data_IF_157845446710
#
_entry.id   IF_157845446710
#
_cell.length_a   1.000
_cell.length_b   1.000
_cell.length_c   1.000
_cell.angle_alpha   90.00
_cell.angle_beta   90.00
_cell.angle_gamma   90.00
#
_symmetry.space_group_name_H-M   'P 1'
#
loop_
_entity.id
_entity.type
_entity.pdbx_description
1 polymer ?
#
# COMPACT_ATOMS: atom_id res chain seq x y z
N UNK A 1 6.35 -35.82 3.01
CA UNK A 1 7.83 -35.47 4.24
C UNK A 1 6.98 -33.81 3.87
N UNK A 2 7.04 -33.24 4.90
CA UNK A 2 7.00 -31.71 4.83
C UNK A 2 8.67 -31.58 5.19
N UNK A 3 8.92 -30.65 3.64
CA UNK A 3 10.16 -30.14 4.08
C UNK A 3 10.29 -29.17 5.09
N UNK A 4 11.76 -29.06 5.85
CA UNK A 4 11.42 -27.98 6.72
C UNK A 4 10.94 -26.24 6.88
N UNK A 5 10.74 -25.97 5.21
CA UNK A 5 10.82 -24.68 4.85
C UNK A 5 9.67 -24.71 3.67
N UNK A 6 8.73 -25.42 4.04
CA UNK A 6 7.76 -25.41 2.89
C UNK A 6 7.05 -23.43 3.07
N UNK A 7 7.48 -23.35 1.15
CA UNK A 7 6.73 -21.70 1.91
C UNK A 7 5.32 -22.11 1.15
N UNK A 8 4.68 -21.96 2.68
CA UNK A 8 3.18 -21.83 2.59
C UNK A 8 2.15 -20.58 1.67
N UNK A 9 1.70 -20.51 1.11
CA UNK A 9 1.22 -18.88 0.72
C UNK A 9 -0.39 -19.13 1.12
N UNK A 10 -0.39 -18.14 2.41
CA UNK A 10 -1.62 -17.91 2.88
C UNK A 10 -2.50 -16.58 2.12
N UNK A 11 -3.38 -17.38 1.22
CA UNK A 11 -4.35 -16.59 0.09
C UNK A 11 -5.29 -15.68 1.17
N UNK A 12 -5.38 -15.77 2.40
CA UNK A 12 -6.49 -15.15 2.93
C UNK A 12 -5.53 -13.84 3.67
N UNK A 13 -4.08 -14.44 4.15
CA UNK A 13 -3.46 -13.35 4.62
C UNK A 13 -2.91 -12.09 3.32
N UNK A 14 -2.92 -12.71 1.76
CA UNK A 14 -3.21 -11.70 1.09
C UNK A 14 -3.86 -11.20 0.42
N UNK A 15 -5.28 -11.73 0.84
CA UNK A 15 -6.67 -11.08 0.43
C UNK A 15 -6.98 -9.78 1.62
N UNK A 16 -6.49 -10.04 2.67
CA UNK A 16 -6.68 -9.39 3.75
C UNK A 16 -5.71 -8.30 3.45
N UNK A 17 -4.79 -8.07 3.64
CA UNK A 17 -3.50 -7.17 3.16
C UNK A 17 -3.73 -6.45 1.94
N UNK A 18 -4.14 -6.69 1.04
CA UNK A 18 -4.76 -6.04 -0.54
C UNK A 18 -5.64 -5.37 0.29
N UNK A 19 -6.87 -5.64 0.69
CA UNK A 19 -8.05 -4.82 1.48
C UNK A 19 -7.79 -3.43 2.54
N UNK A 20 -6.62 -4.12 3.18
CA UNK A 20 -6.08 -3.34 4.48
C UNK A 20 -5.61 -2.10 3.39
N UNK A 21 -4.96 -2.19 2.62
CA UNK A 21 -3.96 -1.63 1.45
C UNK A 21 -4.76 -0.23 0.59
N UNK A 22 -5.80 -0.85 0.42
CA UNK A 22 -6.73 -0.24 -0.24
C UNK A 22 -7.46 1.02 0.47
N UNK A 23 -8.36 0.49 1.94
CA UNK A 23 -8.52 0.95 3.19
C UNK A 23 -7.42 1.73 3.48
N UNK A 24 -6.22 1.98 3.52
CA UNK A 24 -5.10 2.73 4.28
C UNK A 24 -4.62 4.16 2.84
N UNK A 25 -4.91 3.52 2.06
CA UNK A 25 -5.55 4.75 1.01
C UNK A 25 -6.15 5.51 0.85
N UNK A 26 -7.46 4.90 0.95
CA UNK A 26 -8.68 5.80 1.46
C UNK A 26 -8.67 6.50 2.43
N UNK A 27 -8.42 6.37 3.57
CA UNK A 27 -7.75 7.14 4.54
C UNK A 27 -6.69 8.32 4.66
N UNK A 28 -5.81 7.56 4.00
CA UNK A 28 -4.29 8.86 3.38
C UNK A 28 -4.88 9.56 2.85
N UNK A 29 -5.61 9.58 1.68
CA UNK A 29 -6.11 10.22 0.93
C UNK A 29 -7.16 11.36 1.74
N UNK A 30 -7.85 11.11 2.13
CA UNK A 30 -8.91 12.09 3.33
C UNK A 30 -7.99 12.88 4.42
N UNK A 31 -7.07 12.14 4.74
CA UNK A 31 -5.92 12.78 5.35
C UNK A 31 -5.50 13.90 4.80
N UNK A 32 -5.24 13.72 3.42
CA UNK A 32 -4.55 14.59 2.57
C UNK A 32 -4.92 16.14 2.46
N UNK A 33 -6.21 15.57 1.97
CA UNK A 33 -7.24 16.79 2.07
C UNK A 33 -7.53 17.33 2.91
N UNK A 34 -8.20 16.43 4.27
CA UNK A 34 -7.96 17.66 5.52
C UNK A 34 -6.86 18.58 5.59
N UNK A 35 -5.97 18.04 5.58
CA UNK A 35 -4.72 19.01 6.04
C UNK A 35 -4.96 20.03 4.88
N UNK A 36 -4.67 19.81 3.76
CA UNK A 36 -4.52 20.95 3.00
C UNK A 36 -5.91 22.01 2.93
N UNK A 37 -7.02 21.33 3.26
CA UNK A 37 -7.92 22.28 3.95
C UNK A 37 -7.71 23.49 4.90
N UNK A 38 -7.29 22.65 5.82
CA UNK A 38 -6.47 23.25 7.38
C UNK A 38 -5.69 24.25 6.82
N UNK A 39 -4.77 23.78 5.97
CA UNK A 39 -3.83 25.24 5.57
C UNK A 39 -4.15 26.29 4.77
N UNK A 40 -4.94 26.03 4.36
CA UNK A 40 -5.83 27.16 3.45
C UNK A 40 -6.73 27.92 4.20
N UNK A 41 -7.72 27.62 5.33
CA UNK A 41 -8.27 27.99 6.12
C UNK A 41 -7.43 28.94 6.99
N UNK A 42 -6.09 28.74 7.37
CA UNK A 42 -5.11 28.90 8.47
C UNK A 42 -4.61 30.08 7.20
N UNK A 43 -4.00 30.27 6.71
CA UNK A 43 -3.39 31.01 5.70
C UNK A 43 -4.57 31.83 4.71
N UNK A 44 -6.03 31.94 4.84
CA UNK A 44 -6.95 32.57 4.48
C UNK A 44 -7.32 33.84 5.64
N UNK A 45 -7.35 33.29 7.02
CA UNK A 45 -7.27 33.92 8.04
C UNK A 45 -6.10 34.57 8.63
N UNK A 46 -4.85 34.54 8.07
CA UNK A 46 -3.59 34.88 8.64
C UNK A 46 -3.50 35.64 6.83
N UNK A 47 -3.70 37.03 6.76
CA UNK A 47 -3.38 37.73 6.07
C UNK A 47 -2.04 38.13 5.45
N UNK A 48 -1.61 37.54 5.93
CA UNK A 48 0.16 38.49 6.62
C UNK A 48 1.18 37.35 6.02
N UNK A 49 2.35 38.50 5.75
CA UNK A 49 3.51 37.73 5.19
C UNK A 49 3.76 36.31 6.07
N UNK A 50 3.71 36.36 7.43
CA UNK A 50 4.14 35.02 8.11
C UNK A 50 2.46 33.78 7.46
N UNK A 51 1.26 34.54 7.28
CA UNK A 51 0.70 33.38 6.52
C UNK A 51 1.57 33.11 5.33
N UNK A 52 1.47 33.79 4.28
CA UNK A 52 2.22 33.61 3.33
C UNK A 52 2.92 32.64 3.26
N UNK A 53 4.12 32.19 4.27
CA UNK A 53 5.11 31.20 4.59
C UNK A 53 4.62 29.87 5.35
N UNK A 54 3.45 30.39 6.05
CA UNK A 54 2.76 29.02 5.92
C UNK A 54 2.43 28.31 5.03
N UNK A 55 1.87 29.09 4.18
CA UNK A 55 1.03 28.51 2.80
C UNK A 55 2.19 27.86 2.08
N UNK A 56 3.35 28.34 1.89
CA UNK A 56 4.51 27.21 1.18
C UNK A 56 5.44 26.43 1.71
N UNK A 57 5.42 26.27 3.00
CA UNK A 57 6.03 24.87 4.16
C UNK A 57 4.75 23.99 4.37
N UNK A 58 3.53 24.55 4.13
CA UNK A 58 2.25 23.30 4.43
C UNK A 58 2.40 22.52 2.71
N UNK A 59 2.24 23.07 1.74
CA UNK A 59 2.69 22.58 0.40
C UNK A 59 3.55 21.88 -0.18
N UNK A 60 4.99 23.03 0.23
CA UNK A 60 6.06 22.19 0.15
C UNK A 60 6.87 21.30 0.75
N UNK A 61 6.46 21.17 1.98
CA UNK A 61 6.76 20.16 2.78
C UNK A 61 6.41 19.19 3.79
N UNK A 62 5.24 20.12 4.46
CA UNK A 62 4.15 18.85 4.99
C UNK A 62 3.16 18.08 4.34
N UNK A 63 2.76 18.51 3.19
CA UNK A 63 1.79 17.69 2.39
C UNK A 63 2.69 16.57 1.21
N UNK A 64 3.65 16.84 1.01
CA UNK A 64 4.61 16.48 0.00
C UNK A 64 5.10 14.64 0.71
N UNK A 65 5.60 14.35 1.76
CA UNK A 65 6.00 13.19 2.35
C UNK A 65 4.09 12.40 2.39
N UNK A 66 3.09 13.21 2.26
CA UNK A 66 1.85 12.42 2.32
C UNK A 66 1.52 11.75 1.12
N UNK A 67 1.96 12.71 0.06
CA UNK A 67 1.70 12.12 -1.41
C UNK A 67 3.19 11.24 -1.67
N UNK A 68 4.19 11.15 -1.33
CA UNK A 68 4.98 9.91 -1.33
C UNK A 68 4.35 9.32 -0.44
N UNK A 69 3.54 9.10 0.63
CA UNK A 69 3.10 7.60 1.13
C UNK A 69 1.99 6.87 0.08
N UNK A 70 1.18 7.36 -0.33
CA UNK A 70 0.57 7.61 -0.70
C UNK A 70 0.69 6.94 -2.52
N UNK A 71 1.92 7.06 -2.84
CA UNK A 71 2.32 6.59 -4.08
C UNK A 71 3.08 5.19 -3.27
N UNK A 72 3.73 4.95 -2.55
CA UNK A 72 3.91 3.40 -2.01
C UNK A 72 2.55 3.08 -1.75
N UNK A 73 1.83 3.48 -0.63
CA UNK A 73 0.23 2.60 -0.52
C UNK A 73 -0.06 2.38 -1.93
N UNK A 74 -0.30 2.98 -3.16
CA UNK A 74 -0.95 2.60 -3.95
C UNK A 74 0.17 1.61 -5.07
N UNK A 75 1.68 1.88 -4.87
CA UNK A 75 1.88 0.82 -5.46
C UNK A 75 1.91 -0.36 -4.88
N UNK A 76 2.04 -1.03 -3.28
CA UNK A 76 1.87 -2.00 -2.42
C UNK A 76 0.51 -2.85 -2.94
N UNK A 77 -0.38 -1.78 -2.56
CA UNK A 77 -2.15 -2.36 -3.30
C UNK A 77 -2.08 -3.22 -4.56
N UNK A 78 -1.48 -2.16 -5.52
CA UNK A 78 -1.52 -2.50 -6.79
C UNK A 78 -0.89 -4.21 -7.12
N UNK A 79 0.49 -3.90 -6.68
CA UNK A 79 1.22 -5.19 -6.49
C UNK A 79 0.30 -6.74 -5.94
N UNK A 80 -0.19 -6.13 -4.83
CA UNK A 80 -1.50 -7.26 -4.25
C UNK A 80 -2.32 -7.83 -4.84
N UNK A 81 -2.79 -6.51 -5.04
CA UNK A 81 -3.77 -7.08 -6.21
C UNK A 81 -3.50 -7.68 -7.85
N UNK A 82 -2.47 -7.47 -8.57
CA UNK A 82 -1.62 -8.30 -9.47
C UNK A 82 -1.49 -9.59 -9.19
N UNK A 83 -0.93 -9.80 -7.88
CA UNK A 83 -1.25 -11.23 -7.32
C UNK A 83 -2.10 -12.10 -7.31
N UNK A 84 -2.82 -11.80 -6.58
CA UNK A 84 -4.41 -12.12 -6.60
C UNK A 84 -4.90 -12.14 -7.92
N UNK A 85 -5.26 -11.38 -8.65
CA UNK A 85 -5.80 -11.57 -9.96
C UNK A 85 -5.11 -12.01 -10.95
N UNK A 86 -4.04 -12.35 -11.10
CA UNK A 86 -3.16 -13.33 -11.85
C UNK A 86 -2.99 -14.88 -11.55
N UNK A 87 -3.03 -15.11 -9.76
CA UNK A 87 -2.75 -16.57 -9.88
C UNK A 87 -1.31 -16.63 -9.61
N UNK A 88 -0.41 -15.87 -10.10
CA UNK A 88 0.71 -15.72 -10.54
C UNK A 88 1.62 -17.01 -9.21
N UNK A 89 1.36 -16.89 -8.19
CA UNK A 89 1.89 -17.80 -7.24
C UNK A 89 1.18 -18.68 -6.69
N UNK A 90 0.25 -18.68 -7.13
CA UNK A 90 -0.86 -19.86 -7.15
C UNK A 90 -0.60 -21.05 -7.92
N UNK A 91 -0.72 -20.75 -9.01
CA UNK A 91 0.20 -21.65 -10.11
C UNK A 91 1.16 -22.08 -9.98
N UNK A 92 2.35 -21.25 -9.28
CA UNK A 92 4.24 -21.87 -8.86
C UNK A 92 3.98 -22.85 -8.16
N UNK A 93 2.87 -22.27 -6.84
CA UNK A 93 3.08 -23.33 -5.87
C UNK A 93 1.99 -24.89 -6.53
N UNK A 94 1.32 -25.22 -7.02
CA UNK A 94 0.45 -26.33 -7.48
C UNK A 94 1.86 -26.82 -8.17
N UNK A 95 2.36 -26.07 -9.34
CA UNK A 95 3.56 -27.27 -10.19
C UNK A 95 4.48 -27.45 -9.02
N UNK A 96 4.68 -27.02 -7.85
CA UNK A 96 5.68 -27.15 -6.74
C UNK A 96 5.28 -28.23 -6.41
N UNK A 97 4.11 -28.64 -5.51
CA UNK A 97 3.24 -29.66 -4.80
C UNK A 97 3.61 -30.91 -5.86
N UNK A 98 2.72 -30.73 -7.42
CA UNK A 98 2.81 -31.97 -8.44
C UNK A 98 3.85 -32.47 -8.18
N UNK A 99 5.70 -31.46 -9.05
CA UNK A 99 6.71 -31.99 -8.92
C UNK A 99 6.83 -33.07 -7.69
N UNK A 100 6.83 -32.65 -6.27
CA UNK A 100 7.25 -32.61 -5.29
C UNK A 100 6.80 -34.30 -5.26
N UNK A 101 5.33 -34.44 -5.74
CA UNK A 101 4.47 -35.74 -5.61
C UNK A 101 4.99 -36.68 -6.80
N UNK A 102 5.79 -36.37 -7.70
CA UNK A 102 5.66 -36.60 -8.55
C UNK A 102 7.06 -37.41 -8.55
N UNK A 103 8.36 -36.67 -7.82
CA UNK A 103 9.58 -37.53 -7.03
C UNK A 103 9.37 -37.90 -5.76
N UNK A 104 8.47 -39.12 -5.91
CA UNK A 104 8.51 -40.49 -5.13
C UNK A 104 10.09 -41.40 -5.17
N UNK A 105 10.68 -40.92 -4.25
CA UNK A 105 11.90 -42.13 -4.26
C UNK A 105 11.51 -43.15 -3.58
N UNK A 106 12.26 -44.39 -3.99
CA UNK A 106 11.50 -45.54 -3.85
C UNK A 106 12.54 -45.92 -2.73
#
# INVERSE_FOLDING_TARGET
MKLKQDIVLDDMAFHTASAEMKALKERTEALRTKLEEMYKDLTTALDTPAGRQVKITAEEVLLKPIDDFLLVIQHVSDTLAEIIGTGYYKDIFIKFEQLNESIKFD
#
